data_IF_700161234339
#
_entry.id   IF_700161234339
#
_cell.length_a   1.000
_cell.length_b   1.000
_cell.length_c   1.000
_cell.angle_alpha   90.00
_cell.angle_beta   90.00
_cell.angle_gamma   90.00
#
_symmetry.space_group_name_H-M   'P 1'
#
loop_
_entity.id
_entity.type
_entity.pdbx_description
1 polymer ?
#
# COMPACT_ATOMS: atom_id res chain seq x y z
N UNK A 1 0.79 -10.31 30.76
CA UNK A 1 1.45 -9.84 29.06
C UNK A 1 2.97 -9.31 29.59
N UNK A 2 3.84 -10.12 29.07
CA UNK A 2 5.28 -9.38 28.60
C UNK A 2 5.50 -9.29 27.65
N UNK A 3 5.41 -7.86 26.65
CA UNK A 3 5.71 -7.85 25.80
C UNK A 3 7.54 -7.39 25.42
N UNK A 4 7.65 -8.38 24.07
CA UNK A 4 8.82 -8.57 23.66
C UNK A 4 9.01 -8.01 22.49
N UNK A 5 9.18 -6.95 21.82
CA UNK A 5 9.81 -6.99 20.43
C UNK A 5 11.29 -7.05 19.62
N UNK A 6 10.73 -7.75 18.85
CA UNK A 6 12.03 -8.26 17.94
C UNK A 6 12.30 -6.95 16.54
N UNK A 7 13.46 -5.97 17.23
CA UNK A 7 13.40 -5.48 16.23
C UNK A 7 13.89 -5.01 15.12
N UNK A 8 14.18 -6.57 14.49
CA UNK A 8 15.15 -7.10 13.52
C UNK A 8 13.55 -7.26 12.71
N UNK A 9 12.68 -8.10 13.47
CA UNK A 9 11.40 -8.50 12.88
C UNK A 9 10.57 -7.42 12.57
N UNK A 10 10.57 -6.79 13.26
CA UNK A 10 9.80 -5.15 12.49
C UNK A 10 10.09 -4.81 11.65
N UNK A 11 11.66 -4.60 11.53
CA UNK A 11 11.94 -3.62 10.39
C UNK A 11 12.36 -4.38 9.08
N UNK A 12 12.51 -5.76 9.19
CA UNK A 12 12.03 -6.58 7.99
C UNK A 12 10.64 -6.34 7.74
N UNK A 13 9.52 -6.30 8.21
CA UNK A 13 7.96 -6.32 8.29
C UNK A 13 8.16 -5.02 7.16
N UNK A 14 8.59 -3.94 7.63
CA UNK A 14 8.62 -2.30 7.36
C UNK A 14 8.85 -2.60 5.65
N UNK A 15 10.31 -2.83 5.70
CA UNK A 15 10.86 -3.36 4.13
C UNK A 15 9.93 -4.16 3.40
N UNK A 16 9.51 -5.07 3.98
CA UNK A 16 8.80 -5.97 2.97
C UNK A 16 7.17 -5.32 2.75
N UNK A 17 6.86 -4.52 3.45
CA UNK A 17 5.90 -3.51 3.17
C UNK A 17 5.79 -2.30 2.46
N UNK A 18 7.16 -2.00 2.52
CA UNK A 18 7.54 -0.90 1.12
C UNK A 18 7.58 -1.82 -0.01
N UNK A 19 8.18 -2.51 0.22
CA UNK A 19 8.13 -3.50 -1.55
C UNK A 19 7.09 -3.88 -1.88
N UNK A 20 6.15 -4.61 -1.44
CA UNK A 20 4.90 -4.66 -1.71
C UNK A 20 3.75 -4.19 -1.94
N UNK A 21 4.33 -2.32 -1.30
CA UNK A 21 3.70 -1.26 -1.58
C UNK A 21 4.22 -0.93 -3.44
N UNK A 22 5.56 -0.57 -3.41
CA UNK A 22 5.88 -0.18 -4.77
C UNK A 22 5.52 -1.38 -5.94
N UNK A 23 5.92 -2.38 -4.94
CA UNK A 23 4.96 -3.57 -6.28
C UNK A 23 3.76 -2.95 -6.46
N UNK A 24 2.82 -2.87 -6.39
CA UNK A 24 1.10 -2.81 -6.58
C UNK A 24 1.60 -1.54 -6.92
N UNK A 25 1.68 -0.24 -6.64
CA UNK A 25 2.03 0.84 -7.35
C UNK A 25 2.60 0.66 -8.61
N UNK A 26 3.19 0.11 -9.03
CA UNK A 26 4.41 -0.49 -10.53
C UNK A 26 3.15 -1.23 -11.27
N UNK A 27 2.48 -1.81 -10.75
CA UNK A 27 1.08 -3.07 -11.44
C UNK A 27 0.55 -2.06 -12.01
N UNK A 28 0.23 -1.33 -11.05
CA UNK A 28 -1.20 -0.17 -10.72
C UNK A 28 -0.44 0.71 -12.25
N UNK A 29 0.34 1.46 -12.00
CA UNK A 29 0.57 2.47 -13.03
C UNK A 29 1.33 1.87 -14.25
N UNK A 30 1.11 0.55 -14.15
CA UNK A 30 1.31 0.34 -15.95
C UNK A 30 0.29 -0.23 -16.35
N UNK A 31 -0.66 -0.60 -15.86
CA UNK A 31 -1.84 -1.20 -16.22
C UNK A 31 -3.04 -0.01 -16.34
N UNK A 32 -2.58 0.99 -15.51
CA UNK A 32 -3.45 1.89 -16.10
C UNK A 32 -3.72 2.47 -17.50
N UNK A 33 -3.00 2.73 -18.55
CA UNK A 33 -2.97 3.17 -19.86
C UNK A 33 -4.46 2.03 -20.48
N UNK A 34 -4.03 0.86 -20.58
CA UNK A 34 -4.61 -0.14 -20.79
C UNK A 34 -6.28 0.07 -20.93
N UNK A 35 -6.16 0.27 -19.07
CA UNK A 35 -7.31 0.63 -18.12
C UNK A 35 -8.46 1.46 -18.42
N UNK A 36 -7.19 2.70 -19.35
CA UNK A 36 -8.26 3.67 -19.58
C UNK A 36 -8.35 3.69 -21.05
N UNK A 37 -7.66 2.84 -22.35
CA UNK A 37 -7.87 3.01 -23.83
C UNK A 37 -9.34 1.75 -23.92
N UNK A 38 -10.34 1.84 -23.17
CA UNK A 38 -11.92 1.34 -23.86
C UNK A 38 -12.24 1.91 -25.30
N UNK A 39 -12.66 0.87 -25.55
CA UNK A 39 -13.73 1.30 -27.10
C UNK A 39 -14.73 0.48 -27.63
N UNK A 40 -16.07 1.46 -27.85
CA UNK A 40 -16.97 0.29 -28.45
C UNK A 40 -16.60 -0.93 -29.50
N UNK A 41 -17.19 -2.03 -29.21
CA UNK A 41 -16.92 -3.21 -29.99
C UNK A 41 -17.65 -3.24 -31.48
N UNK A 42 -18.26 -2.32 -31.24
CA UNK A 42 -19.65 -2.20 -32.78
C UNK A 42 -20.01 -0.54 -32.46
N UNK A 43 -20.80 -0.35 -33.68
CA UNK A 43 -21.33 0.95 -33.67
C UNK A 43 -22.80 1.21 -32.91
N UNK A 44 -23.13 -0.12 -32.29
CA UNK A 44 -24.85 -0.35 -31.76
C UNK A 44 -24.63 0.51 -30.49
N UNK A 45 -25.68 1.00 -29.92
CA UNK A 45 -25.86 2.20 -28.72
C UNK A 45 -25.17 1.10 -27.01
N UNK A 46 -25.47 -0.16 -27.31
CA UNK A 46 -25.74 -1.05 -26.20
C UNK A 46 -24.00 -1.36 -26.47
N UNK A 47 -23.03 -1.58 -27.32
CA UNK A 47 -21.69 -1.06 -27.37
C UNK A 47 -21.06 0.15 -26.98
N UNK A 48 -21.56 1.11 -27.16
CA UNK A 48 -21.72 2.38 -26.43
C UNK A 48 -21.61 2.50 -25.21
N UNK A 49 -22.97 2.12 -24.66
CA UNK A 49 -23.20 2.02 -23.24
C UNK A 49 -22.67 0.96 -22.58
N UNK A 50 -21.80 -0.15 -23.21
CA UNK A 50 -20.74 -1.01 -22.41
C UNK A 50 -19.40 -0.11 -22.14
N UNK A 51 -19.25 0.38 -22.94
CA UNK A 51 -17.65 0.91 -23.16
C UNK A 51 -17.60 2.07 -22.00
N UNK A 52 -18.72 2.75 -22.30
CA UNK A 52 -18.73 3.75 -20.59
C UNK A 52 -18.47 3.40 -19.82
N UNK A 53 -19.34 2.45 -19.65
CA UNK A 53 -19.99 1.48 -17.96
C UNK A 53 -18.10 0.88 -17.53
N UNK A 54 -17.62 0.48 -18.52
CA UNK A 54 -16.19 -0.37 -18.34
C UNK A 54 -15.29 1.06 -17.87
N UNK A 55 -15.03 1.91 -18.62
CA UNK A 55 -14.32 3.03 -18.29
C UNK A 55 -14.81 3.84 -16.81
N UNK A 56 -15.65 3.78 -16.66
CA UNK A 56 -16.59 4.80 -15.19
C UNK A 56 -16.00 3.46 -14.11
N UNK A 57 -16.67 1.89 -14.31
CA UNK A 57 -15.53 1.07 -13.36
C UNK A 57 -14.15 1.11 -13.13
N UNK A 58 -12.99 1.12 -14.63
CA UNK A 58 -11.88 1.45 -13.96
C UNK A 58 -11.60 2.38 -13.61
N UNK A 59 -12.24 3.38 -13.86
CA UNK A 59 -12.02 4.45 -12.83
C UNK A 59 -11.93 4.35 -11.67
N UNK A 60 -13.29 4.21 -11.44
CA UNK A 60 -13.44 3.44 -9.53
C UNK A 60 -12.48 2.45 -9.24
N UNK A 61 -11.98 1.41 -9.71
CA UNK A 61 -11.09 0.90 -9.49
C UNK A 61 -9.97 1.45 -9.12
N UNK A 62 -9.40 2.37 -10.21
CA UNK A 62 -7.57 2.69 -10.21
C UNK A 62 -7.88 4.06 -9.07
N UNK A 63 -8.81 4.90 -8.92
CA UNK A 63 -9.08 5.48 -7.32
C UNK A 63 -8.92 5.00 -6.31
N UNK A 64 -9.54 3.67 -6.38
CA UNK A 64 -9.76 2.84 -4.91
C UNK A 64 -8.74 2.41 -4.43
N UNK A 65 -7.44 1.82 -5.54
CA UNK A 65 -6.61 0.77 -5.41
C UNK A 65 -5.39 2.33 -5.44
N UNK A 66 -5.05 3.31 -5.79
CA UNK A 66 -4.68 4.41 -5.47
C UNK A 66 -4.11 4.41 -4.27
N UNK A 67 -5.50 4.44 -3.55
CA UNK A 67 -5.74 5.10 -1.98
C UNK A 67 -5.10 3.43 -1.28
N UNK A 68 -5.32 2.64 -1.47
CA UNK A 68 -4.74 1.51 -0.97
C UNK A 68 -3.10 1.47 -0.85
N UNK A 69 -3.39 1.74 -2.10
CA UNK A 69 -1.37 1.48 -2.12
C UNK A 69 -0.46 2.87 -1.14
N UNK A 70 -1.58 4.13 -1.00
CA UNK A 70 -1.08 5.29 -0.18
C UNK A 70 -1.24 4.60 1.27
N UNK A 71 -1.99 3.65 1.62
CA UNK A 71 -2.45 3.28 2.95
C UNK A 71 -1.32 2.24 3.64
N UNK A 72 -1.37 1.14 2.37
CA UNK A 72 0.03 0.37 2.82
C UNK A 72 1.00 0.69 2.78
N UNK A 73 1.40 1.83 2.18
CA UNK A 73 3.18 2.62 2.05
C UNK A 73 3.06 3.24 3.52
N UNK A 74 1.69 4.26 4.12
CA UNK A 74 1.66 4.58 5.50
C UNK A 74 2.11 3.19 6.83
N UNK A 75 1.45 2.01 6.76
CA UNK A 75 1.19 1.17 7.00
C UNK A 75 2.89 0.81 7.47
N UNK A 76 3.77 0.83 6.44
CA UNK A 76 5.10 0.27 6.21
C UNK A 76 6.10 1.09 7.11
N UNK A 77 5.44 2.49 7.16
CA UNK A 77 6.17 3.80 8.06
C UNK A 77 5.61 3.23 9.56
N UNK A 78 4.46 3.05 9.61
CA UNK A 78 4.04 3.26 11.00
C UNK A 78 4.66 2.03 11.85
N UNK A 79 4.90 1.18 10.75
CA UNK A 79 6.07 -0.19 11.90
C UNK A 79 7.32 0.08 11.69
N UNK A 80 7.88 0.62 10.49
CA UNK A 80 9.34 1.22 11.10
C UNK A 80 9.45 2.36 12.23
N UNK A 81 8.73 3.22 12.41
CA UNK A 81 8.51 4.37 13.71
C UNK A 81 8.27 3.41 14.58
N UNK A 82 7.15 2.34 15.24
CA UNK A 82 6.99 1.30 16.15
C UNK A 82 8.12 0.46 16.18
N UNK A 83 8.84 0.02 15.51
CA UNK A 83 10.18 -0.53 15.53
C UNK A 83 11.10 0.39 16.44
N UNK A 84 11.83 1.69 15.82
CA UNK A 84 12.65 2.31 16.28
C UNK A 84 12.07 3.06 17.69
N UNK A 85 10.60 3.49 18.33
CA UNK A 85 10.54 3.81 19.60
C UNK A 85 10.18 2.43 20.45
N UNK A 86 10.28 1.23 19.69
CA UNK A 86 10.61 0.37 20.97
C UNK A 86 12.00 -0.04 21.59
N UNK A 87 12.99 0.17 20.38
CA UNK A 87 14.60 0.32 20.48
C UNK A 87 14.68 1.16 21.72
N UNK A 88 14.13 2.20 21.08
CA UNK A 88 14.57 3.41 22.00
C UNK A 88 13.75 3.76 23.54
N UNK A 89 12.72 3.19 23.54
CA UNK A 89 12.32 2.99 24.76
C UNK A 89 13.17 1.64 25.58
N UNK A 90 13.70 0.91 24.97
CA UNK A 90 14.36 -0.55 25.66
C UNK A 90 15.59 0.10 26.50
N UNK A 91 16.18 1.00 25.14
CA UNK A 91 17.80 1.88 25.39
C UNK A 91 17.18 3.01 27.20
N UNK A 92 16.03 3.53 26.74
CA UNK A 92 16.25 4.36 28.42
C UNK A 92 15.70 3.49 29.49
N UNK A 93 15.25 2.35 29.50
CA UNK A 93 14.78 1.64 30.65
C UNK A 93 15.85 0.98 31.26
N UNK A 94 16.95 0.33 30.23
CA UNK A 94 18.51 0.17 30.07
C UNK A 94 19.13 1.08 30.89
N UNK A 95 19.12 2.06 30.70
CA UNK A 95 19.85 3.51 31.46
C UNK A 95 18.92 3.46 32.79
N UNK A 96 18.24 3.77 32.93
CA UNK A 96 17.61 4.36 34.03
C UNK A 96 18.06 2.74 35.21
N UNK A 97 17.83 1.46 35.05
CA UNK A 97 18.45 0.31 35.86
C UNK A 97 19.65 0.74 35.95
N UNK A 98 20.65 1.87 35.78
CA UNK A 98 21.85 1.71 35.86
C UNK A 98 22.33 3.01 36.68
N UNK A 99 21.34 3.73 37.47
CA UNK A 99 21.55 4.71 38.04
C UNK A 99 20.42 4.68 39.26
#
# INVERSE_FOLDING_TARGET
MTFFVDPVGVAAQSVAEATGTATTAGVLAGSTPAMTAVVPMGSEEVSALLASTIQAHNAQFLAQTGVNVTDRGMFAGDVAISGVTSVATEAVNQASLLL
#
